data_IF_945508721479
#
_entry.id   IF_945508721479
#
_cell.length_a   1.000
_cell.length_b   1.000
_cell.length_c   1.000
_cell.angle_alpha   90.00
_cell.angle_beta   90.00
_cell.angle_gamma   90.00
#
_symmetry.space_group_name_H-M   'P 1'
#
loop_
_entity.id
_entity.type
_entity.pdbx_description
1 polymer ?
#
# COMPACT_ATOMS: atom_id res chain seq x y z
N UNK A 1 -18.83 -37.05 42.51
CA UNK A 1 -20.11 -36.40 42.40
C UNK A 1 -20.55 -35.24 42.76
N UNK A 2 -20.64 -34.43 41.79
CA UNK A 2 -21.95 -33.22 41.31
C UNK A 2 -22.43 -32.39 42.29
N UNK A 3 -21.97 -31.06 42.06
CA UNK A 3 -22.22 -30.56 41.16
C UNK A 3 -21.92 -28.90 40.81
N UNK A 4 -21.41 -29.03 39.37
CA UNK A 4 -21.12 -27.62 38.95
C UNK A 4 -22.91 -26.93 38.49
N UNK A 5 -23.42 -25.86 39.19
CA UNK A 5 -23.93 -25.18 38.73
C UNK A 5 -23.73 -23.21 38.11
N UNK A 6 -24.10 -23.43 36.89
CA UNK A 6 -23.83 -22.01 36.85
C UNK A 6 -25.12 -21.19 36.97
N UNK A 7 -25.08 -20.54 37.96
CA UNK A 7 -26.54 -19.85 38.02
C UNK A 7 -26.57 -18.53 36.52
N UNK A 8 -27.47 -18.78 35.84
CA UNK A 8 -28.21 -18.75 34.90
C UNK A 8 -28.53 -17.14 35.63
N UNK A 9 -27.49 -16.24 34.91
CA UNK A 9 -27.65 -14.86 35.05
C UNK A 9 -28.96 -14.84 33.82
N UNK A 10 -30.60 -14.73 34.26
CA UNK A 10 -31.05 -14.17 33.37
C UNK A 10 -31.06 -13.08 33.59
N UNK A 11 -30.59 -11.87 32.30
CA UNK A 11 -30.58 -11.16 31.60
C UNK A 11 -32.29 -10.66 31.17
N UNK A 12 -33.16 -9.85 32.24
CA UNK A 12 -34.65 -9.56 32.74
C UNK A 12 -34.49 -8.23 31.80
N UNK A 13 -34.70 -7.79 30.27
CA UNK A 13 -34.61 -6.63 30.08
C UNK A 13 -35.55 -5.84 30.34
N UNK A 14 -35.92 -5.43 31.14
CA UNK A 14 -37.51 -5.29 31.54
C UNK A 14 -37.54 -3.72 32.16
N UNK A 15 -36.33 -2.87 32.70
CA UNK A 15 -35.84 -2.23 33.53
C UNK A 15 -34.86 -1.25 32.60
N UNK A 16 -34.96 -0.21 32.49
CA UNK A 16 -33.72 0.56 32.02
C UNK A 16 -32.28 0.37 32.53
N UNK A 17 -31.43 0.74 32.08
CA UNK A 17 -30.11 0.93 32.45
C UNK A 17 -29.94 1.88 33.60
N UNK A 18 -30.24 1.17 34.94
CA UNK A 18 -30.34 1.76 35.98
C UNK A 18 -28.83 2.16 36.89
N UNK A 19 -28.00 1.80 36.34
CA UNK A 19 -26.34 2.59 36.40
C UNK A 19 -25.64 1.78 35.22
N UNK A 20 -24.38 2.95 35.35
CA UNK A 20 -23.63 2.82 34.62
C UNK A 20 -22.38 2.43 35.80
N UNK A 21 -22.10 0.93 36.03
CA UNK A 21 -20.76 0.57 36.88
C UNK A 21 -19.64 1.17 36.21
N UNK A 22 -18.45 1.60 36.21
CA UNK A 22 -17.33 2.13 35.55
C UNK A 22 -16.56 0.85 36.21
N UNK A 23 -16.16 -0.02 35.08
CA UNK A 23 -15.20 -1.28 35.69
C UNK A 23 -14.23 -0.34 35.60
N UNK A 24 -13.68 -0.37 36.81
CA UNK A 24 -12.03 0.28 37.03
C UNK A 24 -11.03 -1.53 36.59
N UNK A 25 -10.78 -1.67 35.46
CA UNK A 25 -9.95 -2.28 34.89
C UNK A 25 -9.89 -1.51 33.26
N UNK A 26 -9.81 -0.83 32.95
CA UNK A 26 -8.95 -0.58 31.65
C UNK A 26 -7.65 -1.17 31.24
N UNK A 27 -7.92 -2.73 31.33
CA UNK A 27 -6.61 -2.95 30.59
C UNK A 27 -6.64 -2.16 29.27
N UNK A 28 -5.66 -1.51 29.20
CA UNK A 28 -4.88 -1.09 27.71
C UNK A 28 -6.34 -1.09 26.39
N UNK A 29 -7.48 -0.28 26.82
CA UNK A 29 -8.18 0.18 25.31
C UNK A 29 -7.35 1.46 24.65
N UNK A 30 -5.99 1.14 24.44
CA UNK A 30 -5.86 2.27 23.50
C UNK A 30 -6.21 1.28 21.94
N UNK A 31 -6.50 2.85 21.45
CA UNK A 31 -6.94 2.21 19.96
C UNK A 31 -5.55 1.94 19.17
N UNK A 32 -5.71 0.55 18.39
CA UNK A 32 -4.80 0.42 17.71
C UNK A 32 -4.03 1.53 16.93
N UNK A 33 -2.31 1.75 16.74
CA UNK A 33 -1.87 2.62 16.88
C UNK A 33 -1.81 2.72 14.98
N UNK A 34 -2.76 3.96 14.81
CA UNK A 34 -3.37 4.14 13.11
C UNK A 34 -1.98 3.89 11.98
N UNK A 35 -0.77 3.46 12.72
CA UNK A 35 0.58 3.02 11.63
C UNK A 35 -0.27 1.65 11.28
N UNK A 36 -0.82 0.73 12.25
CA UNK A 36 -1.41 -0.78 11.88
C UNK A 36 -2.98 -0.55 11.39
N UNK A 37 -3.66 0.51 11.38
CA UNK A 37 -4.75 0.34 10.48
C UNK A 37 -4.37 0.42 8.72
N UNK A 38 -4.67 -0.52 8.24
CA UNK A 38 -4.94 -0.72 6.89
C UNK A 38 -6.02 0.26 6.00
N UNK A 39 -5.00 1.17 5.62
CA UNK A 39 -5.62 2.14 4.64
C UNK A 39 -7.03 1.24 3.95
N UNK A 40 -8.49 1.65 4.15
CA UNK A 40 -9.85 0.61 3.12
C UNK A 40 -8.60 0.95 1.68
N UNK A 41 -8.08 -0.52 1.07
CA UNK A 41 -8.37 -0.65 -0.66
C UNK A 41 -9.37 -0.08 -0.97
N UNK A 42 -10.87 -0.44 -0.49
CA UNK A 42 -12.01 -0.19 -1.44
C UNK A 42 -12.13 1.48 -0.50
N UNK A 43 -12.94 2.14 -0.81
CA UNK A 43 -13.80 3.10 -0.41
C UNK A 43 -15.15 3.13 -0.02
N UNK A 44 -15.50 2.65 1.53
CA UNK A 44 -16.32 1.81 1.88
C UNK A 44 -17.77 1.48 0.86
N UNK A 45 -17.36 0.71 0.14
CA UNK A 45 -18.80 -0.10 -0.16
C UNK A 45 -19.34 -1.67 0.95
N UNK A 46 -20.22 -1.25 0.72
CA UNK A 46 -20.67 -2.56 2.09
C UNK A 46 -20.44 -4.21 1.56
N UNK A 47 -19.68 -4.62 2.18
CA UNK A 47 -18.66 -5.73 1.53
C UNK A 47 -19.75 -6.48 1.29
N UNK A 48 -21.05 -6.72 1.81
CA UNK A 48 -22.25 -7.53 1.29
C UNK A 48 -22.60 -7.85 -0.19
N UNK A 49 -22.23 -6.48 -0.89
CA UNK A 49 -22.73 -5.88 -1.71
C UNK A 49 -21.85 -6.84 -3.09
N UNK A 50 -20.36 -6.80 -2.60
CA UNK A 50 -19.34 -7.54 -3.37
C UNK A 50 -19.45 -8.78 -3.58
N UNK A 51 -19.84 -9.43 -2.02
CA UNK A 51 -20.12 -10.93 -2.05
C UNK A 51 -21.16 -11.13 -2.73
N UNK A 52 -22.61 -10.41 -3.20
CA UNK A 52 -23.42 -10.85 -3.64
C UNK A 52 -23.70 -10.45 -5.05
N UNK A 53 -22.79 -9.47 -5.57
CA UNK A 53 -23.09 -8.95 -7.19
C UNK A 53 -21.99 -9.62 -8.12
N UNK A 54 -22.59 -10.07 -9.09
CA UNK A 54 -21.91 -10.50 -9.90
C UNK A 54 -21.06 -9.93 -11.05
N UNK A 55 -19.99 -10.17 -10.67
CA UNK A 55 -18.30 -9.09 -11.06
C UNK A 55 -18.94 -8.38 -12.77
N UNK A 56 -18.81 -7.30 -12.43
CA UNK A 56 -19.48 -6.26 -14.01
C UNK A 56 -18.03 -6.56 -14.93
N UNK A 57 -18.63 -5.49 -15.88
CA UNK A 57 -17.13 -5.56 -17.00
C UNK A 57 -16.59 -4.77 -15.98
N UNK A 58 -16.21 -3.35 -15.31
CA UNK A 58 -15.95 -2.80 -15.29
C UNK A 58 -14.92 -3.13 -14.24
N UNK A 59 -15.38 -4.15 -12.92
CA UNK A 59 -14.70 -4.96 -11.89
C UNK A 59 -13.42 -5.96 -12.89
N UNK A 60 -14.14 -6.15 -13.96
CA UNK A 60 -12.74 -6.70 -14.65
C UNK A 60 -11.55 -6.00 -15.42
N UNK A 61 -12.40 -5.15 -16.02
CA UNK A 61 -11.28 -4.38 -16.12
C UNK A 61 -10.38 -3.49 -15.30
N UNK A 62 -11.10 -3.17 -14.19
CA UNK A 62 -9.87 -2.82 -13.41
C UNK A 62 -9.42 -3.93 -12.70
N UNK A 63 -9.79 -5.16 -12.52
CA UNK A 63 -8.90 -6.22 -12.03
C UNK A 63 -7.80 -6.40 -13.14
N UNK A 64 -7.58 -6.28 -14.61
CA UNK A 64 -6.82 -5.91 -15.54
C UNK A 64 -5.89 -5.43 -15.81
N UNK A 65 -6.33 -3.77 -15.26
CA UNK A 65 -5.31 -2.96 -15.19
C UNK A 65 -4.81 -2.89 -14.08
N UNK A 66 -5.33 -3.05 -12.88
CA UNK A 66 -4.55 -3.46 -11.59
C UNK A 66 -3.33 -4.06 -11.05
N UNK A 67 -2.02 -2.97 -11.60
CA UNK A 67 -0.31 -3.73 -10.94
C UNK A 67 -0.92 -4.90 -10.45
N UNK A 68 -0.43 -6.02 -10.37
CA UNK A 68 -0.63 -7.36 -9.53
C UNK A 68 0.66 -7.27 -8.26
N UNK A 69 2.03 -6.51 -8.61
CA UNK A 69 2.55 -6.70 -7.28
C UNK A 69 3.14 -4.91 -7.30
N UNK A 70 1.98 -4.20 -6.43
CA UNK A 70 2.56 -3.07 -6.07
C UNK A 70 3.18 -3.44 -4.78
N UNK A 71 4.59 -3.22 -4.51
CA UNK A 71 4.96 -2.74 -3.22
C UNK A 71 4.43 -2.07 -2.96
N UNK A 72 3.41 -1.77 -1.66
CA UNK A 72 3.03 -0.95 -1.26
C UNK A 72 3.84 0.51 -0.83
N UNK A 73 5.09 -0.21 -0.74
CA UNK A 73 5.87 1.20 0.17
C UNK A 73 6.54 2.34 -0.62
N UNK A 74 6.12 1.71 -1.62
CA UNK A 74 6.47 2.28 -2.90
C UNK A 74 5.28 3.95 -3.35
N UNK A 75 4.18 3.41 -2.34
CA UNK A 75 2.99 4.71 -2.07
C UNK A 75 3.33 5.63 -0.95
N UNK A 76 4.47 5.17 -0.62
CA UNK A 76 4.86 6.30 0.59
C UNK A 76 6.04 7.57 -0.31
N UNK A 77 6.62 8.50 -0.53
CA UNK A 77 6.90 9.48 -1.50
C UNK A 77 8.52 9.41 -1.45
N UNK A 78 8.82 9.48 0.06
CA UNK A 78 10.20 8.85 0.45
C UNK A 78 10.99 7.40 -0.04
N UNK A 79 10.08 6.20 0.29
CA UNK A 79 10.15 5.25 -0.33
C UNK A 79 10.11 4.89 -1.81
N UNK A 80 8.98 5.72 -2.45
CA UNK A 80 8.97 5.91 -3.57
C UNK A 80 10.88 6.18 -4.55
N UNK A 81 10.96 7.34 -3.89
CA UNK A 81 12.12 8.39 -4.40
C UNK A 81 13.44 7.28 -4.26
N UNK A 82 13.63 6.76 -2.88
CA UNK A 82 14.57 5.65 -2.78
C UNK A 82 14.73 4.48 -3.96
N UNK A 83 13.62 3.76 -4.20
CA UNK A 83 12.99 2.99 -4.78
C UNK A 83 13.72 3.39 -6.41
N UNK A 84 13.55 4.42 -6.90
CA UNK A 84 13.56 5.16 -8.48
C UNK A 84 15.04 5.11 -8.18
N UNK A 85 15.92 5.78 -7.11
CA UNK A 85 17.20 6.04 -7.11
C UNK A 85 17.96 4.57 -7.28
N UNK A 86 17.22 3.67 -6.60
CA UNK A 86 18.28 2.15 -6.62
C UNK A 86 17.84 1.12 -7.87
N UNK A 87 16.81 1.66 -8.40
CA UNK A 87 16.27 0.96 -9.94
C UNK A 87 17.51 1.71 -10.83
N UNK A 88 17.69 2.94 -10.90
CA UNK A 88 18.36 4.08 -11.55
C UNK A 88 19.68 3.36 -11.84
N UNK A 89 20.86 3.05 -10.57
CA UNK A 89 21.23 2.92 -10.18
C UNK A 89 21.40 1.13 -10.62
N UNK A 90 21.08 0.06 -10.83
CA UNK A 90 20.66 -1.27 -11.03
C UNK A 90 21.18 -0.97 -12.55
N UNK A 91 20.19 -0.20 -13.01
CA UNK A 91 20.06 0.27 -14.77
C UNK A 91 21.47 0.45 -14.70
N UNK A 92 22.16 1.44 -14.08
CA UNK A 92 23.42 1.82 -14.54
C UNK A 92 24.24 0.97 -14.55
N UNK A 93 24.46 -0.15 -13.71
CA UNK A 93 25.44 -1.29 -12.95
C UNK A 93 25.03 -2.31 -13.99
N UNK A 94 23.84 -2.51 -14.24
CA UNK A 94 23.15 -3.53 -15.44
C UNK A 94 23.96 -3.05 -16.76
N UNK A 95 24.16 -2.02 -17.65
CA UNK A 95 24.65 -1.28 -18.35
C UNK A 95 25.95 -2.00 -19.56
N UNK A 96 27.10 -2.11 -18.62
CA UNK A 96 28.17 -2.65 -18.50
C UNK A 96 28.25 -3.99 -19.45
N UNK A 97 27.44 -5.14 -18.34
CA UNK A 97 27.55 -6.20 -18.47
C UNK A 97 26.29 -6.25 -19.72
N UNK A 98 25.95 -5.51 -20.72
CA UNK A 98 24.98 -5.71 -21.19
C UNK A 98 25.85 -5.16 -22.91
N UNK A 99 27.03 -4.73 -22.64
CA UNK A 99 27.65 -4.42 -23.70
C UNK A 99 27.85 -5.65 -24.91
N UNK A 100 27.91 -5.09 -26.21
CA UNK A 100 28.24 -6.06 -27.33
C UNK A 100 29.74 -6.99 -27.18
N UNK A 101 29.87 -7.86 -27.15
CA UNK A 101 30.17 -8.99 -27.36
C UNK A 101 30.61 -10.20 -28.74
N UNK A 102 31.44 -10.98 -28.18
CA UNK A 102 31.03 -11.93 -29.56
C UNK A 102 30.40 -13.17 -29.17
N UNK A 103 29.81 -13.15 -27.97
CA UNK A 103 28.95 -14.17 -27.50
C UNK A 103 27.34 -13.61 -27.56
N UNK A 104 26.73 -12.06 -27.24
CA UNK A 104 25.93 -11.41 -27.64
C UNK A 104 25.51 -10.21 -28.69
N UNK A 105 25.79 -11.07 -29.76
CA UNK A 105 24.99 -10.06 -30.99
C UNK A 105 23.53 -9.36 -31.27
N UNK A 106 23.19 -9.69 -30.07
CA UNK A 106 21.85 -8.52 -29.58
C UNK A 106 22.29 -7.31 -28.34
N UNK A 107 23.50 -7.56 -27.93
CA UNK A 107 23.81 -6.16 -27.02
C UNK A 107 23.77 -5.04 -27.56
N UNK A 108 23.82 -4.22 -28.76
CA UNK A 108 23.93 -2.95 -28.96
C UNK A 108 22.37 -2.68 -28.80
N UNK A 109 21.39 -3.68 -28.98
CA UNK A 109 20.03 -3.44 -29.12
C UNK A 109 19.69 -3.14 -27.94
N UNK A 110 20.22 -4.32 -27.17
CA UNK A 110 19.51 -4.07 -25.32
C UNK A 110 20.59 -3.07 -25.12
N UNK A 111 21.59 -2.61 -25.04
CA UNK A 111 22.15 -1.68 -24.20
C UNK A 111 21.61 -0.37 -25.24
N UNK A 112 20.96 -0.31 -26.16
CA UNK A 112 20.55 1.40 -26.58
C UNK A 112 19.13 0.93 -25.79
N UNK A 113 18.32 0.37 -25.47
CA UNK A 113 17.07 0.28 -24.88
C UNK A 113 17.21 0.40 -23.14
N UNK A 114 18.62 0.32 -22.45
CA UNK A 114 19.17 0.50 -21.70
C UNK A 114 19.22 1.80 -21.61
N UNK A 115 19.94 2.03 -21.82
CA UNK A 115 20.65 3.65 -22.02
C UNK A 115 19.22 4.65 -22.34
N UNK A 116 18.44 4.16 -23.06
CA UNK A 116 16.76 5.21 -23.41
C UNK A 116 16.58 4.85 -21.71
N UNK A 117 16.10 3.75 -21.15
CA UNK A 117 15.63 3.72 -20.03
C UNK A 117 16.08 4.50 -18.66
N UNK A 118 17.45 4.13 -18.88
CA UNK A 118 18.13 5.49 -17.83
C UNK A 118 17.93 6.61 -17.95
N UNK A 119 17.72 7.25 -19.18
CA UNK A 119 17.54 8.43 -19.36
C UNK A 119 16.55 8.95 -19.03
N UNK A 120 15.29 8.12 -19.28
CA UNK A 120 13.84 8.53 -19.04
C UNK A 120 13.85 8.53 -17.53
N UNK A 121 14.47 7.67 -16.75
CA UNK A 121 13.96 7.28 -15.11
C UNK A 121 14.67 8.34 -14.81
N UNK A 122 15.93 9.27 -15.38
CA UNK A 122 16.62 10.05 -14.72
C UNK A 122 16.09 11.58 -15.16
N UNK A 123 15.25 11.59 -16.53
CA UNK A 123 14.27 12.65 -16.41
C UNK A 123 13.02 12.86 -15.21
N UNK A 124 12.24 11.71 -14.73
CA UNK A 124 11.38 11.63 -14.03
C UNK A 124 11.90 11.53 -12.76
N UNK A 125 12.89 11.21 -12.36
CA UNK A 125 13.32 11.75 -10.94
C UNK A 125 13.79 13.10 -10.66
N UNK A 126 14.49 13.84 -11.74
CA UNK A 126 14.53 15.10 -12.12
C UNK A 126 13.54 16.09 -11.86
N UNK A 127 12.03 15.66 -12.53
CA UNK A 127 10.63 16.16 -12.40
C UNK A 127 10.23 15.99 -11.13
N UNK A 128 10.28 14.94 -10.50
CA UNK A 128 9.78 14.88 -8.95
C UNK A 128 10.44 15.63 -8.27
N UNK A 129 11.85 16.20 -7.89
CA UNK A 129 12.66 16.59 -6.86
C UNK A 129 12.11 18.29 -7.62
N UNK A 130 11.88 18.83 -9.12
CA UNK A 130 10.97 20.07 -9.23
C UNK A 130 9.93 20.15 -8.19
N UNK A 131 9.20 19.17 -8.71
CA UNK A 131 7.64 19.03 -7.80
C UNK A 131 7.67 19.24 -6.43
N UNK A 132 8.86 18.25 -5.56
CA UNK A 132 8.98 18.84 -4.14
C UNK A 132 9.62 19.88 -3.87
N UNK A 133 9.81 20.88 -4.47
CA UNK A 133 10.58 22.03 -4.20
C UNK A 133 9.79 22.97 -4.60
N UNK A 134 8.65 23.14 -5.90
CA UNK A 134 7.38 23.27 -5.73
C UNK A 134 6.32 23.37 -4.49
N UNK A 135 6.34 22.36 -4.04
CA UNK A 135 5.65 21.57 -2.81
C UNK A 135 6.14 22.57 -1.70
N UNK A 136 7.67 22.55 -1.38
CA UNK A 136 8.10 22.95 -0.54
C UNK A 136 7.88 25.31 -0.30
N UNK A 137 8.16 25.35 -1.58
CA UNK A 137 7.87 26.85 -1.62
C UNK A 137 6.58 27.40 -1.27
N UNK A 138 5.64 26.16 -1.58
CA UNK A 138 4.02 26.89 -1.34
C UNK A 138 3.37 26.88 -0.09
N UNK A 139 4.21 25.70 1.14
CA UNK A 139 4.18 25.50 1.91
C UNK A 139 4.89 26.97 3.29
N UNK A 140 5.59 27.61 2.04
CA UNK A 140 6.64 28.60 3.13
C UNK A 140 6.10 29.73 2.66
N UNK A 141 5.28 30.25 2.22
CA UNK A 141 4.47 31.42 1.51
C UNK A 141 3.06 31.33 2.07
#
# INVERSE_FOLDING_TARGET
MNKIAPGSQNLLFDRGIESIVYARDQGDMSLPERAHAAVPEEGVRAQLAELLELPSLDDKIELAIRPRDIDRNLLVPVKFRSALDATLQRLKDAAPSAAPGQDNPEGTENLRTLNRAIRLLSEEANLRDLLQMYRSALYQG
#
